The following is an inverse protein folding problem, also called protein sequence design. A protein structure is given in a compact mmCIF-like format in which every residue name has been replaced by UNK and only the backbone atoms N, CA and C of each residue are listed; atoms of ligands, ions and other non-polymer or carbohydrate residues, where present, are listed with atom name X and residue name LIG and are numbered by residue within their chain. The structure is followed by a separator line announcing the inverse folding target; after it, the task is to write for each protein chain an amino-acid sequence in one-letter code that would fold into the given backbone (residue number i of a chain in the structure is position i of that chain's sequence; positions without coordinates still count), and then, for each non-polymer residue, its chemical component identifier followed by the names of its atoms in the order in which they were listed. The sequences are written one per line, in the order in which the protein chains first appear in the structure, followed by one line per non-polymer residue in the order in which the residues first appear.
data_IF_849247009144
#
_entry.id   IF_849247009144
#
_cell.length_a   1.000
_cell.length_b   1.000
_cell.length_c   1.000
_cell.angle_alpha   90.00
_cell.angle_beta   90.00
_cell.angle_gamma   90.00
#
_symmetry.space_group_name_H-M   'P 1'
#
loop_
_entity.id
_entity.type
_entity.pdbx_description
1 polymer ?
#
# COMPACT_ATOMS: atom_id res chain seq x y z
N UNK A 1 -34.73 5.75 -2.57
CA UNK A 1 -35.13 4.87 -4.05
C UNK A 1 -34.31 4.04 -3.67
N UNK A 2 -34.90 2.41 -3.78
CA UNK A 2 -34.45 1.37 -3.84
C UNK A 2 -32.73 1.77 -4.23
N UNK A 3 -31.44 0.88 -3.68
CA UNK A 3 -30.49 0.86 -4.11
C UNK A 3 -30.67 -0.76 -5.38
N UNK A 4 -30.25 0.22 -6.21
CA UNK A 4 -30.44 -0.85 -7.68
C UNK A 4 -29.19 -1.61 -7.39
N UNK A 5 -29.14 -3.30 -6.58
CA UNK A 5 -27.97 -3.87 -6.74
C UNK A 5 -27.46 -4.03 -7.70
N UNK A 6 -26.29 -4.02 -8.13
CA UNK A 6 -25.67 -4.60 -9.15
C UNK A 6 -24.86 -6.80 -8.70
N UNK A 7 -25.27 -7.50 -9.32
CA UNK A 7 -24.72 -8.23 -9.62
C UNK A 7 -23.74 -8.78 -10.52
N UNK A 8 -22.51 -9.63 -10.32
CA UNK A 8 -21.42 -9.64 -10.92
C UNK A 8 -21.30 -11.27 -10.86
N UNK A 9 -20.67 -11.93 -11.51
CA UNK A 9 -20.28 -13.15 -11.78
C UNK A 9 -19.04 -13.27 -11.99
N UNK A 10 -18.27 -14.25 -11.15
CA UNK A 10 -16.12 -14.31 -10.99
C UNK A 10 -16.69 -15.64 -11.30
N UNK A 11 -15.10 -16.61 -11.52
CA UNK A 11 -15.10 -17.75 -11.21
C UNK A 11 -15.30 -18.39 -10.06
N UNK A 12 -15.67 -17.92 -9.02
CA UNK A 12 -15.67 -18.14 -7.26
C UNK A 12 -17.17 -18.62 -6.93
N UNK A 13 -18.31 -17.82 -7.81
CA UNK A 13 -19.20 -17.09 -7.82
C UNK A 13 -20.11 -15.80 -8.19
N UNK A 14 -21.07 -15.67 -7.55
CA UNK A 14 -21.91 -14.00 -7.65
C UNK A 14 -21.60 -13.42 -6.48
N UNK A 15 -21.37 -11.81 -6.89
CA UNK A 15 -21.15 -10.75 -5.90
C UNK A 15 -22.40 -10.16 -6.28
N UNK A 16 -22.71 -9.25 -5.23
CA UNK A 16 -24.01 -8.57 -5.10
C UNK A 16 -23.27 -7.11 -4.66
N UNK A 17 -23.02 -6.32 -5.14
CA UNK A 17 -22.55 -5.08 -4.83
C UNK A 17 -23.57 -3.90 -4.79
N UNK A 18 -23.09 -2.82 -4.15
CA UNK A 18 -23.95 -1.63 -4.14
C UNK A 18 -24.37 -0.92 -5.23
N UNK A 19 -25.11 0.27 -5.50
CA UNK A 19 -25.02 1.05 -6.31
C UNK A 19 -25.19 2.47 -5.52
N UNK A 20 -24.38 3.44 -5.83
CA UNK A 20 -24.09 5.22 -5.10
C UNK A 20 -23.64 5.94 -6.12
N UNK A 21 -24.79 6.77 -6.47
CA UNK A 21 -24.94 7.18 -7.78
C UNK A 21 -25.17 7.11 -8.96
N UNK A 22 -24.25 6.99 -9.89
CA UNK A 22 -24.06 6.60 -10.82
C UNK A 22 -22.11 5.00 -10.89
N UNK A 23 -21.93 5.31 -9.79
CA UNK A 23 -20.94 4.30 -9.28
C UNK A 23 -21.57 2.68 -8.87
N UNK A 24 -20.68 1.66 -9.01
CA UNK A 24 -21.39 0.58 -8.50
C UNK A 24 -20.29 -0.04 -7.64
N UNK A 25 -20.33 -0.34 -6.42
CA UNK A 25 -19.37 -1.08 -5.60
C UNK A 25 -19.31 -2.30 -5.10
N UNK A 26 -18.18 -3.29 -4.72
CA UNK A 26 -18.14 -3.98 -4.10
C UNK A 26 -16.91 -4.42 -3.43
N UNK A 27 -17.51 -4.29 -2.50
CA UNK A 27 -16.34 -4.72 -1.53
C UNK A 27 -16.45 -5.82 -0.81
N UNK A 28 -15.08 -5.98 0.14
CA UNK A 28 -14.68 -7.26 1.01
C UNK A 28 -14.40 -8.52 -0.62
N UNK A 29 -14.21 -8.36 -1.62
CA UNK A 29 -14.29 -9.31 -2.58
C UNK A 29 -12.59 -10.11 -2.49
N UNK A 30 -12.81 -11.35 -1.86
CA UNK A 30 -11.61 -12.08 -1.89
C UNK A 30 -10.92 -12.40 -3.44
N UNK A 31 -8.98 -12.33 -3.37
CA UNK A 31 -8.76 -12.32 -4.04
C UNK A 31 -7.61 -13.81 -3.47
N UNK A 32 -7.58 -14.06 -2.11
CA UNK A 32 -6.84 -14.87 -1.86
C UNK A 32 -7.64 -15.82 -0.67
N UNK A 33 -6.97 -16.77 0.31
CA UNK A 33 -7.60 -17.41 1.15
C UNK A 33 -6.25 -17.66 2.44
N UNK A 34 -6.85 -17.61 3.84
CA UNK A 34 -5.47 -18.16 4.33
C UNK A 34 -5.29 -19.07 4.48
N UNK A 35 -3.75 -19.22 4.32
CA UNK A 35 -3.44 -20.84 4.84
C UNK A 35 -2.77 -21.32 5.64
N UNK A 36 -2.55 -20.11 6.86
CA UNK A 36 -2.22 -20.18 8.05
C UNK A 36 -0.89 -18.51 8.33
N UNK A 37 -0.70 -18.77 9.66
CA UNK A 37 0.29 -17.64 9.33
C UNK A 37 1.59 -18.09 9.14
N UNK A 38 2.32 -17.23 8.37
CA UNK A 38 3.90 -16.80 7.65
C UNK A 38 3.30 -17.76 6.25
N UNK A 39 2.40 -18.20 5.83
CA UNK A 39 2.03 -18.75 4.54
C UNK A 39 2.34 -18.19 3.92
N UNK A 40 2.21 -18.42 2.30
CA UNK A 40 1.77 -17.53 0.75
C UNK A 40 0.39 -18.00 0.73
N UNK A 41 -0.32 -16.81 0.63
CA UNK A 41 -1.56 -16.77 -0.04
C UNK A 41 -2.30 -18.16 -1.04
N UNK A 42 -3.25 -18.52 -0.73
CA UNK A 42 -4.21 -19.85 -1.71
C UNK A 42 -4.30 -18.88 -2.21
N UNK A 43 -5.48 -20.08 -3.17
CA UNK A 43 -6.35 -19.79 -4.43
C UNK A 43 -7.49 -19.33 -3.28
N UNK A 44 -8.99 -18.21 -3.70
CA UNK A 44 -9.49 -18.19 -3.04
C UNK A 44 -10.60 -19.26 -3.14
N UNK A 45 -11.12 -18.97 -2.24
CA UNK A 45 -12.48 -20.08 -2.04
C UNK A 45 -13.84 -20.16 -2.75
N UNK A 46 -14.39 -21.14 -3.65
CA UNK A 46 -15.39 -20.61 -4.26
C UNK A 46 -16.68 -20.80 -3.39
N UNK A 47 -17.59 -19.92 -3.88
CA UNK A 47 -19.10 -20.00 -2.90
C UNK A 47 -20.68 -20.58 -4.20
N UNK A 48 -21.24 -20.85 -3.22
CA UNK A 48 -22.63 -21.22 -4.04
C UNK A 48 -23.52 -19.89 -3.36
N UNK A 49 -24.68 -19.52 -4.46
CA UNK A 49 -25.58 -18.16 -4.22
C UNK A 49 -24.65 -17.10 -4.79
N UNK A 50 -25.25 -16.12 -3.99
CA UNK A 50 -24.73 -14.59 -4.13
C UNK A 50 -24.47 -14.16 -3.20
N UNK A 51 -22.96 -13.69 -2.59
CA UNK A 51 -21.85 -13.28 -1.59
C UNK A 51 -22.18 -11.71 -1.35
N UNK A 52 -22.61 -11.16 -0.31
CA UNK A 52 -22.97 -9.47 -0.10
C UNK A 52 -21.29 -9.41 0.06
N UNK A 53 -21.34 -7.71 -0.74
CA UNK A 53 -20.33 -7.47 -1.13
C UNK A 53 -20.43 -6.04 -1.04
N UNK A 54 -21.63 -5.28 -0.15
CA UNK A 54 -22.28 -4.18 -0.41
C UNK A 54 -21.48 -3.23 1.17
N UNK A 55 -20.07 -3.75 1.86
CA UNK A 55 -20.22 -3.52 2.87
C UNK A 55 -18.58 -3.57 3.08
N UNK A 56 -17.82 -2.42 3.52
CA UNK A 56 -16.34 -2.74 3.51
C UNK A 56 -15.99 -4.08 4.83
N UNK A 57 -14.91 -4.91 4.08
CA UNK A 57 -14.84 -6.07 5.01
C UNK A 57 -13.77 -5.02 6.18
N UNK A 58 -12.68 -6.45 6.18
CA UNK A 58 -11.74 -6.62 7.27
C UNK A 58 -10.63 -5.74 6.20
N UNK A 59 -9.25 -5.26 7.35
CA UNK A 59 -7.99 -5.34 6.83
C UNK A 59 -7.26 -6.15 7.50
N UNK A 60 -5.99 -5.79 7.27
CA UNK A 60 -4.83 -6.84 8.06
C UNK A 60 -4.59 -6.62 9.29
N UNK A 61 -4.08 -7.11 10.59
CA UNK A 61 -3.38 -6.82 11.86
C UNK A 61 -2.28 -6.40 11.62
N UNK A 62 -3.08 -5.18 12.63
CA UNK A 62 -1.77 -4.51 12.65
C UNK A 62 -1.78 -3.28 13.89
N UNK A 63 -0.46 -2.55 14.43
CA UNK A 63 -0.77 -1.31 15.08
C UNK A 63 -1.47 -0.31 14.55
N UNK A 64 -1.48 0.59 15.92
CA UNK A 64 -2.23 2.11 15.82
C UNK A 64 -1.24 2.66 14.16
N UNK A 65 -2.19 3.75 13.41
CA UNK A 65 -2.00 4.25 12.48
C UNK A 65 -0.95 5.01 13.17
N UNK A 66 0.26 5.47 12.27
CA UNK A 66 1.41 6.20 12.77
C UNK A 66 1.30 7.76 12.63
N UNK A 67 0.51 7.85 11.42
CA UNK A 67 0.06 9.32 10.76
C UNK A 67 -0.75 9.81 11.54
N UNK A 68 -2.15 9.11 12.41
CA UNK A 68 -3.24 9.35 13.41
C UNK A 68 -3.56 10.83 13.69
N UNK A 69 -2.34 11.61 13.86
CA UNK A 69 -2.42 13.27 14.00
C UNK A 69 -2.55 14.13 12.86
N UNK A 70 -2.35 13.10 11.88
CA UNK A 70 -2.63 13.99 10.18
C UNK A 70 -3.63 13.35 9.68
N UNK A 71 -3.93 12.07 9.45
CA UNK A 71 -4.87 11.56 8.33
C UNK A 71 -6.10 10.70 9.45
N UNK A 72 -5.79 11.29 10.89
CA UNK A 72 -7.55 10.89 11.87
C UNK A 72 -7.01 9.23 11.66
N UNK A 73 -8.43 8.91 12.26
CA UNK A 73 -8.61 7.58 12.98
C UNK A 73 -9.85 7.29 11.91
N UNK A 74 -9.93 5.81 11.58
CA UNK A 74 -11.25 5.54 11.28
C UNK A 74 -11.68 4.48 11.59
N UNK A 75 -13.14 4.30 11.51
CA UNK A 75 -14.44 2.90 12.36
C UNK A 75 -13.53 1.68 11.74
N UNK A 76 -12.92 1.68 10.19
CA UNK A 76 -12.59 0.75 9.99
C UNK A 76 -11.37 -0.04 10.32
N UNK A 77 -10.83 0.96 11.10
CA UNK A 77 -9.16 0.39 11.68
C UNK A 77 -9.58 -0.53 12.65
N UNK A 78 -10.45 -0.63 13.49
CA UNK A 78 -10.79 -1.68 14.19
C UNK A 78 -11.07 -3.42 13.90
N UNK A 79 -11.80 -2.75 12.57
CA UNK A 79 -11.85 -4.26 12.04
C UNK A 79 -10.50 -5.37 11.06
N UNK A 80 -9.91 -6.13 12.16
CA UNK A 80 -8.44 -6.52 11.73
C UNK A 80 -9.15 -8.12 11.87
N UNK A 81 -8.13 -8.84 10.54
CA UNK A 81 -8.20 -10.35 10.38
C UNK A 81 -6.45 -10.52 9.89
N UNK A 82 -6.02 -11.74 10.33
CA UNK A 82 -5.19 -12.27 9.38
C UNK A 82 -5.70 -13.05 8.08
N UNK A 83 -6.69 -13.05 8.41
CA UNK A 83 -7.94 -13.89 6.82
C UNK A 83 -8.06 -12.32 6.70
N UNK A 84 -7.68 -11.30 5.78
CA UNK A 84 -8.08 -10.28 4.92
C UNK A 84 -7.47 -10.00 3.48
N UNK A 85 -7.32 -11.18 2.85
CA UNK A 85 -6.97 -10.99 1.32
C UNK A 85 -8.47 -10.53 0.46
N UNK A 86 -8.63 -9.52 0.60
CA UNK A 86 -9.29 -8.89 0.26
C UNK A 86 -8.97 -7.40 -0.86
N UNK A 87 -10.01 -7.21 -1.95
CA UNK A 87 -10.00 -6.00 -2.49
C UNK A 87 -11.22 -5.60 -2.61
N UNK A 88 -11.48 -4.51 -2.91
CA UNK A 88 -12.69 -3.90 -3.62
C UNK A 88 -12.58 -3.06 -4.90
N UNK A 89 -14.07 -2.72 -5.45
CA UNK A 89 -13.91 -2.59 -6.66
C UNK A 89 -15.13 -1.60 -7.04
N UNK A 90 -14.43 -0.26 -7.35
CA UNK A 90 -15.49 0.70 -7.92
C UNK A 90 -15.70 0.64 -9.35
N UNK A 91 -16.98 0.86 -10.37
CA UNK A 91 -16.64 0.82 -11.68
C UNK A 91 -17.87 1.76 -11.85
N UNK A 92 -17.81 2.40 -12.84
CA UNK A 92 -18.95 3.28 -13.67
C UNK A 92 -19.97 2.31 -14.21
N UNK A 93 -19.47 1.54 -14.70
CA UNK A 93 -20.34 0.46 -15.45
C UNK A 93 -19.52 -0.92 -15.95
N UNK A 94 -20.25 -1.59 -15.01
CA UNK A 94 -20.07 -3.40 -15.38
C UNK A 94 -19.87 -4.05 -16.73
N UNK A 95 -20.67 -3.49 -17.67
CA UNK A 95 -20.28 -3.41 -18.87
C UNK A 95 -19.66 -3.22 -19.88
N UNK A 96 -18.40 -1.76 -19.19
CA UNK A 96 -17.81 -1.26 -19.80
C UNK A 96 -16.57 -1.79 -20.28
N UNK A 97 -15.78 -1.38 -20.55
CA UNK A 97 -14.11 -1.62 -21.32
C UNK A 97 -13.27 -0.73 -20.46
N UNK A 98 -13.56 -0.16 -19.12
CA UNK A 98 -12.27 0.78 -18.85
C UNK A 98 -11.07 0.65 -18.65
N UNK A 99 -10.68 1.93 -18.39
CA UNK A 99 -9.08 1.84 -17.54
C UNK A 99 -9.46 0.99 -16.28
N UNK A 100 -7.71 0.42 -15.80
CA UNK A 100 -8.24 -0.50 -14.59
C UNK A 100 -7.03 0.37 -13.54
N UNK A 101 -7.27 1.18 -12.63
CA UNK A 101 -6.54 1.56 -11.88
C UNK A 101 -6.37 0.71 -10.26
N UNK A 102 -5.36 -0.41 -10.22
CA UNK A 102 -4.70 -0.83 -8.69
C UNK A 102 -4.51 0.07 -8.06
N UNK A 103 -4.57 0.40 -6.84
CA UNK A 103 -4.43 1.06 -5.67
C UNK A 103 -4.03 0.48 -4.69
N UNK A 104 -2.42 0.45 -4.20
CA UNK A 104 -1.89 0.22 -3.32
C UNK A 104 -1.60 0.72 -1.81
N UNK A 105 -2.19 0.72 -0.77
CA UNK A 105 -2.39 1.61 0.42
C UNK A 105 -0.89 2.25 0.94
N UNK A 106 -0.64 2.89 1.13
CA UNK A 106 0.58 3.46 2.14
C UNK A 106 0.69 2.69 3.57
N UNK A 107 1.37 3.16 4.42
CA UNK A 107 1.40 3.46 6.06
C UNK A 107 2.54 2.39 6.32
N UNK A 108 3.98 2.96 5.94
CA UNK A 108 5.17 2.64 6.37
C UNK A 108 5.18 1.49 6.29
N UNK A 109 4.65 0.34 5.69
CA UNK A 109 4.61 -1.09 5.31
C UNK A 109 3.96 -1.45 7.13
N UNK A 110 3.87 -1.03 7.40
CA UNK A 110 3.17 -1.67 9.36
C UNK A 110 1.62 -1.16 9.45
N UNK A 111 0.92 -0.35 8.41
CA UNK A 111 -0.23 -0.22 8.88
C UNK A 111 -1.37 0.29 7.33
N UNK A 112 -2.30 0.26 7.30
CA UNK A 112 -3.30 0.42 6.39
C UNK A 112 -4.21 -0.40 6.10
N UNK A 113 -4.95 -0.03 5.03
CA UNK A 113 -6.07 -1.29 4.28
C UNK A 113 -6.69 -0.35 3.04
N UNK A 114 -6.98 -1.42 2.39
CA UNK A 114 -7.80 -1.07 0.96
C UNK A 114 -9.42 -0.51 1.73
N UNK A 115 -10.00 -1.11 2.44
CA UNK A 115 -10.94 -0.84 2.92
C UNK A 115 -11.45 0.21 3.73
N UNK A 116 -10.22 1.23 4.08
CA UNK A 116 -10.35 2.02 4.33
C UNK A 116 -11.26 3.39 4.16
N UNK A 117 -12.04 4.66 4.64
CA UNK A 117 -12.47 5.29 3.81
C UNK A 117 -11.88 6.14 3.33
N UNK A 118 -10.16 7.10 3.70
CA UNK A 118 -9.32 7.09 2.78
C UNK A 118 -9.36 7.03 1.59
N UNK A 119 -9.89 5.79 0.83
CA UNK A 119 -9.50 5.10 -0.18
C UNK A 119 -11.12 4.97 -0.69
N UNK A 120 -12.13 5.18 -0.71
CA UNK A 120 -12.66 5.68 -1.00
C UNK A 120 -13.67 6.05 -2.47
N UNK A 121 -12.76 5.38 -3.40
CA UNK A 121 -12.68 5.50 -4.86
C UNK A 121 -13.86 5.49 -5.38
N UNK A 122 -15.41 6.26 -5.21
CA UNK A 122 -16.68 6.29 -5.98
C UNK A 122 -16.07 7.70 -6.63
N UNK A 123 -15.93 8.76 -6.27
CA UNK A 123 -15.99 10.19 -6.82
C UNK A 123 -14.70 9.74 -8.06
N UNK A 124 -13.41 9.18 -7.91
CA UNK A 124 -12.58 8.75 -8.94
C UNK A 124 -12.97 7.73 -9.51
N UNK A 125 -14.07 6.86 -9.64
CA UNK A 125 -14.28 5.68 -10.39
C UNK A 125 -15.07 6.44 -11.80
N UNK A 126 -16.32 7.50 -11.05
CA UNK A 126 -17.17 8.01 -11.47
C UNK A 126 -16.58 9.73 -12.86
N UNK A 127 -16.13 10.19 -12.11
CA UNK A 127 -15.14 11.58 -12.60
C UNK A 127 -14.00 11.03 -13.39
N UNK A 128 -13.07 9.92 -13.13
CA UNK A 128 -12.24 9.64 -14.11
C UNK A 128 -12.54 8.43 -15.21
N UNK A 129 -14.06 8.16 -15.43
CA UNK A 129 -14.27 6.79 -16.05
C UNK A 129 -13.42 5.48 -16.06
N UNK A 130 -13.10 5.34 -14.94
CA UNK A 130 -12.35 4.22 -14.37
C UNK A 130 -12.78 3.26 -13.35
N UNK A 131 -11.97 2.09 -13.79
CA UNK A 131 -12.22 0.90 -12.83
C UNK A 131 -11.14 0.95 -11.75
N UNK A 132 -12.08 1.04 -10.59
CA UNK A 132 -10.86 1.45 -9.57
C UNK A 132 -10.85 0.22 -8.56
N UNK A 133 -9.41 -0.39 -8.10
CA UNK A 133 -9.11 -1.79 -7.21
C UNK A 133 -8.59 -0.86 -6.14
N UNK A 134 -9.33 -1.12 -4.78
CA UNK A 134 -8.06 -1.15 -3.79
C UNK A 134 -7.77 -1.99 -3.16
N UNK A 135 -7.08 -3.18 -2.43
CA UNK A 135 -6.28 -4.02 -2.30
C UNK A 135 -5.75 -3.85 -1.00
N UNK A 136 -6.09 -4.97 -0.21
CA UNK A 136 -5.23 -5.49 1.20
C UNK A 136 -4.10 -6.54 1.04
N UNK A 137 -3.41 -6.21 1.85
CA UNK A 137 -1.57 -6.89 1.78
C UNK A 137 -1.39 -7.17 3.42
N UNK A 138 -0.26 -8.22 3.54
CA UNK A 138 -0.40 -8.39 4.67
C UNK A 138 0.77 -7.17 4.92
N UNK A 139 0.93 -7.12 6.50
CA UNK A 139 1.88 -5.86 6.92
C UNK A 139 2.93 -6.42 8.16
N UNK A 140 3.84 -5.51 7.72
CA UNK A 140 5.07 -5.67 8.92
C UNK A 140 5.28 -7.36 9.47
N UNK A 141 5.85 -7.88 10.22
CA UNK A 141 5.90 -9.08 10.87
C UNK A 141 5.25 -10.05 10.44
N UNK A 142 3.60 -9.93 9.54
CA UNK A 142 2.97 -10.47 9.12
C UNK A 142 3.47 -11.08 8.08
N UNK A 143 3.41 -9.63 7.19
CA UNK A 143 4.08 -9.99 5.46
C UNK A 143 5.22 -9.95 5.66
N UNK A 144 6.64 -9.71 6.07
CA UNK A 144 7.54 -9.48 5.93
C UNK A 144 8.84 -10.02 6.69
N UNK A 145 8.41 -11.26 7.69
CA UNK A 145 9.23 -11.61 8.73
C UNK A 145 9.95 -12.98 7.51
N UNK A 146 11.31 -12.86 8.10
CA UNK A 146 11.96 -13.95 7.07
C UNK A 146 12.71 -14.99 8.11
N UNK A 147 12.16 -16.02 8.53
CA UNK A 147 12.36 -17.55 8.91
C UNK A 147 12.67 -18.52 8.52
N UNK A 148 13.77 -18.79 8.33
CA UNK A 148 13.73 -20.41 7.49
C UNK A 148 12.88 -21.68 8.30
N UNK A 149 12.04 -22.37 7.70
CA UNK A 149 10.95 -23.02 7.83
C UNK A 149 9.84 -22.80 8.29
N UNK A 150 9.45 -21.28 8.94
CA UNK A 150 8.53 -20.87 9.23
C UNK A 150 8.02 -19.83 8.35
N UNK A 151 8.65 -18.82 7.64
CA UNK A 151 8.47 -17.64 6.59
C UNK A 151 9.33 -17.34 5.73
N UNK A 152 8.97 -17.16 4.41
CA UNK A 152 10.19 -17.31 3.21
C UNK A 152 10.10 -15.96 2.97
N UNK A 153 9.80 -14.60 3.84
CA UNK A 153 9.93 -13.35 3.51
C UNK A 153 9.49 -12.95 2.22
N UNK A 154 9.21 -11.37 2.16
CA UNK A 154 8.37 -11.11 0.89
C UNK A 154 6.68 -11.49 0.74
N UNK A 155 6.20 -11.97 2.31
CA UNK A 155 4.46 -12.49 1.54
C UNK A 155 3.65 -11.33 1.16
N UNK A 156 3.82 -10.47 1.96
CA UNK A 156 3.56 -8.64 1.60
C UNK A 156 3.29 -8.95 -0.33
N UNK A 157 4.71 -8.63 -0.73
CA UNK A 157 4.72 -7.98 -2.24
C UNK A 157 4.25 -9.61 -2.84
N UNK A 158 4.37 -10.70 -2.42
CA UNK A 158 3.31 -12.22 -3.03
C UNK A 158 2.18 -12.07 -3.27
N UNK A 159 0.85 -11.46 -1.94
CA UNK A 159 -0.08 -10.65 -1.35
C UNK A 159 -0.21 -10.03 -2.99
N UNK A 160 0.51 -9.16 -3.14
CA UNK A 160 -0.04 -7.94 -4.40
C UNK A 160 -0.20 -8.68 -5.60
N UNK A 161 1.10 -9.52 -5.91
CA UNK A 161 1.16 -10.16 -7.74
C UNK A 161 0.35 -10.76 -7.22
N UNK A 162 -0.39 -11.68 -5.95
CA UNK A 162 -1.60 -12.48 -6.27
C UNK A 162 -3.23 -11.80 -6.86
N UNK A 163 -3.07 -10.71 -5.84
CA UNK A 163 -3.70 -9.66 -6.15
C UNK A 163 -4.26 -9.36 -7.72
N UNK A 164 -3.19 -8.63 -8.16
CA UNK A 164 -2.64 -8.23 -9.25
C UNK A 164 -3.12 -9.41 -10.83
N UNK A 165 -2.66 -10.31 -10.45
CA UNK A 165 -2.76 -11.49 -10.77
C UNK A 165 -4.62 -11.67 -10.83
N UNK A 166 -5.31 -11.83 -10.23
CA UNK A 166 -7.01 -11.50 -10.13
C UNK A 166 -7.67 -10.78 -10.87
N UNK A 167 -7.20 -9.65 -10.75
CA UNK A 167 -7.27 -8.08 -11.19
C UNK A 167 -6.96 -8.50 -13.18
N UNK A 168 -6.04 -9.36 -13.15
CA UNK A 168 -5.99 -9.36 -15.04
C UNK A 168 -7.02 -10.60 -15.35
N UNK A 169 -7.69 -11.56 -14.39
CA UNK A 169 -8.53 -12.24 -14.39
C UNK A 169 -9.89 -12.35 -14.60
N UNK A 170 -10.09 -11.33 -13.31
CA UNK A 170 -11.44 -11.02 -13.26
C UNK A 170 -11.93 -9.70 -13.87
N UNK A 171 -11.10 -8.67 -13.72
CA UNK A 171 -11.74 -7.45 -13.71
C UNK A 171 -12.63 -7.39 -14.95
N UNK A 172 -12.87 -7.92 -15.52
CA UNK A 172 -13.54 -7.69 -17.39
C UNK A 172 -14.97 -7.93 -16.44
N UNK A 173 -15.36 -8.86 -15.61
CA UNK A 173 -16.40 -9.08 -14.83
C UNK A 173 -16.85 -7.55 -14.27
N UNK A 174 -16.03 -6.55 -14.16
CA UNK A 174 -16.69 -5.39 -13.30
C UNK A 174 -16.27 -4.31 -14.65
N UNK A 175 -16.55 -4.41 -15.85
CA UNK A 175 -15.99 -3.84 -17.21
C UNK A 175 -14.95 -2.73 -17.42
N UNK A 176 -13.50 -3.69 -16.40
CA UNK A 176 -12.66 -3.11 -16.38
C UNK A 176 -11.60 -3.36 -17.68
N UNK A 177 -10.70 -3.41 -18.34
CA UNK A 177 -9.90 -3.73 -19.41
C UNK A 177 -9.00 -4.09 -19.02
N UNK A 178 -8.24 -5.44 -18.85
CA UNK A 178 -7.36 -6.38 -18.26
C UNK A 178 -6.14 -6.05 -18.64
N UNK A 179 -6.29 -4.99 -20.12
CA UNK A 179 -5.02 -4.81 -20.98
C UNK A 179 -4.34 -3.14 -20.51
N UNK A 180 -5.42 -2.53 -19.45
CA UNK A 180 -5.14 -1.40 -19.52
C UNK A 180 -5.14 -0.55 -17.77
N UNK A 181 -3.94 -1.66 -17.17
CA UNK A 181 -3.57 -1.41 -15.86
C UNK A 181 -2.59 -0.71 -15.37
N UNK A 182 -2.96 0.22 -14.82
CA UNK A 182 -2.17 0.96 -14.09
C UNK A 182 -1.80 0.32 -12.69
N UNK A 183 -0.78 0.04 -12.58
CA UNK A 183 -0.46 0.14 -10.89
C UNK A 183 -0.22 1.55 -10.35
N UNK A 184 -0.49 1.40 -9.03
CA UNK A 184 -0.36 3.02 -8.10
C UNK A 184 -0.25 3.09 -6.72
N UNK A 185 0.34 3.76 -6.15
CA UNK A 185 0.23 4.21 -4.69
C UNK A 185 0.98 4.89 -4.19
N UNK A 186 0.76 5.12 -3.13
CA UNK A 186 1.12 6.06 -1.90
C UNK A 186 2.33 5.56 -0.90
N UNK A 187 3.61 6.27 -0.85
CA UNK A 187 4.10 6.16 0.34
C UNK A 187 4.56 4.50 0.26
N UNK A 188 4.69 4.28 1.22
CA UNK A 188 5.10 2.20 1.44
C UNK A 188 4.54 1.75 -0.16
N UNK A 189 3.11 2.03 -0.45
CA UNK A 189 2.40 1.33 -1.43
C UNK A 189 2.86 2.17 -2.86
N UNK A 190 3.55 3.31 -3.06
CA UNK A 190 4.60 3.18 -3.76
C UNK A 190 5.50 3.17 -4.37
N UNK A 191 6.51 2.36 -2.97
CA UNK A 191 7.39 1.71 -3.12
C UNK A 191 6.95 -0.21 -3.77
N UNK A 192 5.68 -0.58 -2.90
CA UNK A 192 5.12 -1.88 -3.68
C UNK A 192 5.28 -1.60 -4.96
N UNK A 193 4.48 -0.72 -5.37
CA UNK A 193 3.99 -0.42 -7.27
C UNK A 193 5.50 -0.35 -7.79
N UNK A 194 6.61 -0.27 -7.49
CA UNK A 194 7.91 -0.18 -8.43
C UNK A 194 8.54 -1.27 -7.99
N UNK A 195 8.38 -1.99 -6.72
CA UNK A 195 8.63 -3.56 -6.64
C UNK A 195 7.91 -3.90 -7.34
N UNK A 196 6.73 -3.96 -7.42
CA UNK A 196 5.94 -5.15 -8.88
C UNK A 196 6.46 -4.76 -10.22
N UNK A 197 7.09 -3.95 -10.49
CA UNK A 197 7.54 -3.36 -11.61
C UNK A 197 8.86 -4.16 -11.82
N UNK A 198 9.76 -4.14 -10.50
CA UNK A 198 11.00 -4.40 -10.16
C UNK A 198 10.99 -6.40 -9.85
N UNK A 199 10.13 -7.08 -10.39
CA UNK A 199 9.62 -8.35 -10.26
C UNK A 199 9.46 -8.94 -11.38
N UNK A 200 10.14 -10.12 -11.94
CA UNK A 200 9.82 -10.85 -12.78
C UNK A 200 8.46 -11.59 -12.84
N UNK A 201 8.12 -11.55 -11.97
CA UNK A 201 6.61 -12.17 -11.55
C UNK A 201 5.55 -11.26 -12.37
N UNK A 202 5.48 -9.92 -12.22
CA UNK A 202 4.37 -8.74 -11.94
C UNK A 202 4.81 -7.63 -13.23
N UNK A 203 6.01 -7.44 -13.70
CA UNK A 203 6.48 -6.54 -14.36
C UNK A 203 5.43 -6.45 -16.02
N UNK A 204 4.70 -7.79 -16.27
CA UNK A 204 4.29 -7.58 -17.52
C UNK A 204 2.64 -7.31 -17.67
N UNK A 205 1.97 -7.45 -15.49
CA UNK A 205 0.57 -7.18 -15.72
C UNK A 205 0.13 -6.00 -16.23
N UNK A 206 1.21 -4.98 -15.94
CA UNK A 206 0.87 -3.65 -16.54
C UNK A 206 1.48 -2.88 -17.26
N UNK A 207 1.37 -2.17 -18.07
CA UNK A 207 2.04 -0.65 -18.67
C UNK A 207 2.19 0.52 -17.68
N UNK A 208 1.71 0.68 -17.01
CA UNK A 208 1.03 2.40 -16.47
C UNK A 208 1.34 2.21 -14.49
N UNK A 209 2.45 3.22 -14.13
CA UNK A 209 2.73 3.45 -13.07
C UNK A 209 2.44 4.60 -12.30
N UNK A 210 1.77 4.74 -11.02
CA UNK A 210 1.85 5.62 -10.30
C UNK A 210 2.33 5.67 -8.77
N UNK A 211 3.51 7.16 -8.82
CA UNK A 211 4.47 6.89 -7.59
C UNK A 211 4.18 7.95 -6.83
N UNK A 212 3.10 8.21 -6.07
CA UNK A 212 2.93 9.78 -5.26
C UNK A 212 4.01 9.04 -3.82
N UNK A 213 4.34 10.07 -3.65
CA UNK A 213 5.48 10.05 -2.52
C UNK A 213 6.58 8.87 -2.64
N UNK A 214 7.02 8.71 -3.41
CA UNK A 214 7.97 7.47 -3.43
C UNK A 214 9.15 7.52 -2.01
N UNK A 215 9.23 6.83 -1.20
CA UNK A 215 10.03 6.70 -0.47
C UNK A 215 11.36 6.02 -0.64
N UNK A 216 12.06 6.78 -1.91
CA UNK A 216 12.91 5.92 -2.23
C UNK A 216 14.64 5.76 -1.93
N UNK A 217 14.61 6.44 -0.24
CA UNK A 217 15.99 6.10 0.59
C UNK A 217 15.33 5.09 1.18
N UNK A 218 14.90 4.48 0.96
CA UNK A 218 14.41 2.70 1.67
C UNK A 218 14.57 2.16 1.02
N UNK A 219 15.52 1.33 1.28
CA UNK A 219 16.10 0.18 0.45
C UNK A 219 15.49 -1.24 0.98
N UNK A 220 15.59 -2.03 0.12
CA UNK A 220 15.22 -3.48 0.76
C UNK A 220 15.98 -4.16 1.19
N UNK A 221 15.65 -4.66 2.80
CA UNK A 221 16.92 -5.17 3.18
C UNK A 221 17.47 -6.29 2.77
N UNK A 222 18.79 -6.67 3.28
CA UNK A 222 19.22 -7.08 2.61
C UNK A 222 19.33 -8.47 3.47
N UNK A 223 19.94 -9.96 3.17
CA UNK A 223 19.29 -11.04 3.72
C UNK A 223 20.14 -11.14 5.29
N UNK A 224 21.07 -10.33 5.12
CA UNK A 224 21.67 -10.40 6.61
C UNK A 224 20.88 -9.74 7.86
N UNK A 225 20.09 -8.52 7.29
CA UNK A 225 19.47 -7.49 8.32
C UNK A 225 18.25 -8.41 8.14
N UNK A 226 17.29 -9.18 7.59
CA UNK A 226 16.10 -9.76 7.40
C UNK A 226 16.58 -10.72 9.05
N UNK A 227 17.82 -11.52 8.48
CA UNK A 227 18.05 -12.75 9.40
C UNK A 227 18.14 -11.97 11.26
N UNK A 228 18.48 -10.91 10.84
CA UNK A 228 18.63 -10.24 12.57
C UNK A 228 17.36 -9.69 13.23
N UNK A 229 16.78 -9.57 12.56
CA UNK A 229 15.21 -8.81 12.49
C UNK A 229 14.70 -10.23 12.95
N UNK A 230 14.80 -11.21 12.58
CA UNK A 230 13.98 -12.92 13.12
C UNK A 230 14.66 -12.96 13.94
N UNK A 231 16.43 -13.03 14.29
CA UNK A 231 17.27 -13.02 15.49
C UNK A 231 16.41 -12.62 17.12
N UNK A 232 16.12 -10.81 16.53
CA UNK A 232 15.85 -9.87 17.50
C UNK A 232 14.33 -10.23 17.78
N UNK A 233 13.40 -11.17 17.05
CA UNK A 233 12.20 -11.18 17.27
C UNK A 233 12.29 -12.48 18.36
N UNK A 234 12.91 -13.85 17.97
CA UNK A 234 13.24 -14.84 18.42
C UNK A 234 13.41 -14.42 19.89
N UNK A 235 14.62 -13.77 20.57
CA UNK A 235 14.98 -13.19 21.37
C UNK A 235 14.26 -12.42 22.34
N UNK A 236 13.11 -12.05 21.80
CA UNK A 236 12.07 -11.01 22.55
C UNK A 236 11.05 -12.05 22.97
N UNK A 237 10.77 -13.01 22.50
CA UNK A 237 9.73 -13.92 23.32
C UNK A 237 10.78 -15.41 23.55
N UNK A 238 12.19 -15.14 23.89
CA UNK A 238 13.08 -16.07 24.65
C UNK A 238 12.56 -17.60 23.91
N UNK A 239 13.07 -17.53 22.45
CA UNK A 239 12.71 -18.66 21.60
C UNK A 239 14.03 -18.99 20.86
N UNK A 240 14.87 -20.27 20.83
CA UNK A 240 15.92 -20.80 19.99
C UNK A 240 15.43 -20.62 18.86
N UNK A 241 16.25 -21.07 17.54
CA UNK A 241 15.44 -21.29 16.25
C UNK A 241 14.98 -22.38 15.86
N UNK A 242 15.03 -23.19 16.62
CA UNK A 242 14.51 -24.69 16.98
C UNK A 242 12.80 -24.75 18.01
N UNK A 243 12.84 -23.57 18.39
CA UNK A 243 11.82 -23.10 18.73
C UNK A 243 10.48 -21.84 18.16
N UNK A 244 11.30 -22.13 16.97
CA UNK A 244 10.63 -20.71 15.96
C UNK A 244 9.20 -21.41 15.69
N UNK A 245 8.65 -22.58 15.42
CA UNK A 245 7.41 -22.75 15.54
C UNK A 245 6.13 -21.95 16.70
N UNK A 246 7.45 -21.85 17.50
CA UNK A 246 6.14 -21.84 18.49
C UNK A 246 5.44 -20.02 18.35
N UNK A 247 6.15 -18.94 17.19
CA UNK A 247 5.60 -17.58 16.71
C UNK A 247 4.29 -17.99 16.29
N UNK A 248 4.08 -19.12 16.03
CA UNK A 248 2.75 -19.63 14.93
C UNK A 248 1.29 -19.32 15.83
N UNK A 249 1.78 -19.61 17.36
CA UNK A 249 0.58 -19.51 18.18
C UNK A 249 0.68 -18.46 19.07
N UNK A 250 1.87 -17.15 18.87
CA UNK A 250 1.64 -16.13 19.47
C UNK A 250 0.48 -15.16 19.65
N UNK A 251 -0.23 -14.44 19.83
CA UNK A 251 -0.90 -13.77 20.13
C UNK A 251 -0.75 -12.57 18.96
N UNK A 252 -2.21 -12.09 18.24
CA UNK A 252 -1.37 -11.28 17.02
C UNK A 252 -1.07 -9.71 17.72
N UNK A 253 -1.27 -9.68 18.62
CA UNK A 253 -1.13 -8.32 19.28
C UNK A 253 0.14 -8.48 19.87
N UNK A 254 0.39 -9.08 20.11
CA UNK A 254 2.05 -9.95 21.10
C UNK A 254 2.97 -9.59 20.27
N UNK A 255 2.76 -9.87 19.04
CA UNK A 255 3.73 -9.93 17.78
C UNK A 255 3.85 -8.98 17.29
N UNK A 256 2.75 -7.95 17.21
CA UNK A 256 2.42 -6.38 16.99
C UNK A 256 3.68 -5.52 18.08
N UNK A 257 3.37 -5.69 19.17
CA UNK A 257 4.27 -5.34 20.01
C UNK A 257 5.59 -5.37 19.95
N UNK A 258 6.17 -6.60 19.81
CA UNK A 258 7.17 -7.11 19.90
C UNK A 258 8.16 -6.16 18.13
N UNK A 259 6.98 -6.62 17.16
CA UNK A 259 7.53 -5.58 15.92
C UNK A 259 8.03 -4.27 16.37
N UNK A 260 7.32 -3.59 17.18
CA UNK A 260 7.83 -2.07 17.42
C UNK A 260 9.43 -2.20 18.20
N UNK A 261 9.23 -3.28 19.48
CA UNK A 261 10.11 -3.22 20.24
C UNK A 261 11.62 -3.71 19.22
N UNK A 262 11.49 -4.32 18.25
CA UNK A 262 12.03 -5.04 17.18
C UNK A 262 13.18 -3.78 16.38
N UNK A 263 12.24 -3.38 15.69
CA UNK A 263 12.28 -1.78 14.81
C UNK A 263 12.96 -1.05 15.65
N UNK A 264 12.31 -0.79 16.80
CA UNK A 264 13.41 0.34 17.84
C UNK A 264 14.57 -0.15 18.33
N UNK A 265 15.36 -1.90 18.09
CA UNK A 265 16.30 -2.22 18.25
C UNK A 265 17.34 -1.84 17.29
N UNK A 266 16.31 -2.38 16.18
CA UNK A 266 17.30 -1.80 14.66
C UNK A 266 17.74 -0.99 14.62
N UNK A 267 16.80 0.27 14.91
CA UNK A 267 17.07 1.52 14.47
C UNK A 267 18.32 2.21 15.30
N UNK A 268 18.36 1.56 16.38
CA UNK A 268 19.73 1.73 17.40
C UNK A 268 20.65 1.55 16.71
N UNK A 269 20.96 0.63 15.63
CA UNK A 269 22.25 0.10 14.88
C UNK A 269 22.94 0.69 14.08
N UNK A 270 21.03 1.18 12.79
CA UNK A 270 21.50 1.57 11.61
C UNK A 270 21.54 3.20 11.79
N UNK A 271 20.85 4.21 12.76
CA UNK A 271 20.68 5.14 12.82
C UNK A 271 20.27 6.17 12.00
N UNK A 272 19.17 5.24 11.44
CA UNK A 272 18.29 5.45 10.05
C UNK A 272 17.10 6.47 10.77
N UNK A 273 16.78 7.78 9.84
CA UNK A 273 15.95 8.98 9.99
C UNK A 273 14.21 8.35 10.06
N UNK A 274 14.06 7.10 9.69
CA UNK A 274 12.88 6.37 9.76
C UNK A 274 12.98 4.92 9.83
N UNK A 275 12.73 4.38 10.78
CA UNK A 275 12.75 3.45 11.44
C UNK A 275 12.24 2.17 10.49
N UNK A 276 13.62 1.30 10.18
CA UNK A 276 12.88 -0.18 9.55
C UNK A 276 13.16 -0.88 9.69
N UNK A 277 12.11 -2.14 9.63
CA UNK A 277 11.70 -2.76 10.67
C UNK A 277 11.21 -4.11 9.61
N UNK A 278 10.50 -4.69 9.58
CA UNK A 278 9.77 -5.59 8.77
C UNK A 278 9.41 -5.30 7.17
N UNK A 279 9.93 -4.71 6.36
CA UNK A 279 9.86 -4.56 5.15
C UNK A 279 10.43 -5.35 3.73
N UNK A 280 9.90 -5.39 2.87
CA UNK A 280 10.03 -6.15 1.76
C UNK A 280 12.42 -6.26 1.76
N UNK A 281 12.43 -7.69 1.34
CA UNK A 281 13.90 -7.70 1.24
C UNK A 281 14.60 -8.19 -0.45
N UNK A 282 15.73 -8.49 -0.08
CA UNK A 282 16.49 -8.79 -1.44
C UNK A 282 16.77 -10.54 -1.14
N UNK A 283 15.68 -10.93 -2.08
CA UNK A 283 15.17 -12.46 -1.19
C UNK A 283 15.95 -13.88 -3.13
N UNK A 284 16.04 -12.69 -3.82
CA UNK A 284 16.59 -13.47 -4.87
C UNK A 284 15.87 -14.28 -5.95
N UNK A 285 14.37 -14.40 -5.41
CA UNK A 285 13.11 -14.36 -6.11
C UNK A 285 12.82 -13.40 -6.83
N UNK A 286 11.36 -12.78 -5.88
CA UNK A 286 10.69 -11.90 -6.00
C UNK A 286 11.89 -10.43 -6.40
N UNK A 287 12.39 -10.30 -5.65
CA UNK A 287 13.61 -9.28 -5.05
C UNK A 287 14.68 -9.38 -5.81
N UNK A 288 15.60 -9.33 -6.93
CA UNK A 288 16.83 -9.82 -7.09
C UNK A 288 17.57 -8.97 -7.09
N UNK A 289 17.65 -7.78 -6.71
CA UNK A 289 18.18 -6.56 -5.78
C UNK A 289 17.96 -5.27 -6.06
N UNK A 290 18.27 -4.03 -6.22
CA UNK A 290 17.49 -2.74 -5.96
C UNK A 290 16.75 -2.52 -6.70
N UNK A 291 15.37 -2.50 -6.58
CA UNK A 291 14.24 -2.39 -6.92
C UNK A 291 13.99 -0.98 -7.72
N UNK A 292 14.98 0.14 -7.98
CA UNK A 292 15.09 1.19 -9.17
C UNK A 292 15.66 0.63 -10.02
N UNK A 293 16.99 0.09 -9.81
CA UNK A 293 17.69 -0.45 -10.96
C UNK A 293 16.37 -1.81 -11.72
N UNK A 294 16.43 -2.62 -11.24
CA UNK A 294 15.30 -3.69 -11.78
C UNK A 294 14.26 -3.38 -12.43
N UNK A 295 13.49 -1.86 -12.07
CA UNK A 295 12.30 -1.78 -12.39
C UNK A 295 12.62 -0.66 -13.50
N UNK A 296 14.28 -0.45 -13.58
CA UNK A 296 14.39 0.51 -15.04
C UNK A 296 14.81 -0.86 -16.24
N UNK A 297 15.17 -1.85 -15.52
CA UNK A 297 15.59 -3.10 -16.10
C UNK A 297 14.26 -3.48 -17.01
N UNK A 298 13.31 -3.29 -16.27
CA UNK A 298 12.24 -3.68 -16.92
C UNK A 298 11.18 -3.27 -17.56
N UNK A 299 11.02 -1.74 -17.28
CA UNK A 299 10.60 -1.06 -18.14
C UNK A 299 10.59 -0.59 -19.69
N UNK A 300 11.96 -0.53 -19.88
CA UNK A 300 12.89 -0.37 -21.34
C UNK A 300 11.76 0.37 -22.43
N UNK A 301 10.96 1.52 -22.24
CA UNK A 301 10.49 1.90 -22.89
C UNK A 301 9.12 2.08 -22.94
N UNK A 302 8.36 0.76 -22.66
CA UNK A 302 6.86 0.37 -22.10
C UNK A 302 5.85 0.73 -20.89
N UNK A 303 6.57 1.53 -20.03
CA UNK A 303 6.35 1.98 -18.47
C UNK A 303 5.45 3.38 -19.04
N UNK A 304 4.70 3.94 -19.22
CA UNK A 304 4.33 5.60 -18.83
C UNK A 304 4.43 5.33 -16.86
N UNK A 305 5.20 6.56 -16.52
CA UNK A 305 5.10 7.05 -15.46
C UNK A 305 4.55 8.53 -15.05
N UNK A 306 3.93 8.19 -13.45
CA UNK A 306 3.29 9.20 -13.15
C UNK A 306 3.74 9.65 -11.74
N UNK A 307 4.11 11.22 -11.02
CA UNK A 307 4.37 10.40 -9.42
C UNK A 307 4.97 12.00 -9.30
N UNK A 308 5.13 11.59 -7.87
CA UNK A 308 5.50 13.12 -7.51
C UNK A 308 6.07 13.40 -5.59
N UNK A 309 5.79 14.38 -5.21
CA UNK A 309 6.23 14.32 -3.88
C UNK A 309 5.62 15.37 -3.10
N UNK A 310 5.50 15.95 -2.15
CA UNK A 310 4.87 17.25 -1.26
C UNK A 310 5.98 17.55 -1.06
N UNK A 311 6.15 19.32 -1.04
CA UNK A 311 6.84 20.03 -0.67
C UNK A 311 7.73 20.05 1.22
N UNK A 312 6.66 19.15 2.13
CA UNK A 312 7.27 19.34 3.55
C UNK A 312 6.96 17.52 3.83
N UNK A 313 7.05 16.92 2.97
CA UNK A 313 6.99 15.66 2.91
C UNK A 313 6.94 15.10 4.96
N UNK A 314 8.07 15.57 5.43
CA UNK A 314 8.66 14.76 6.55
C UNK A 314 7.47 15.62 7.60
N UNK A 315 7.05 16.63 7.77
CA UNK A 315 6.21 17.45 8.90
C UNK A 315 5.35 16.53 9.59
N UNK A 316 4.27 15.41 8.22
CA UNK A 316 3.70 14.32 8.90
C UNK A 316 4.26 13.27 10.28
N UNK A 317 5.75 13.08 10.05
CA UNK A 317 6.45 12.33 11.10
C UNK A 317 6.92 13.36 11.78
N UNK A 318 7.12 14.14 11.67
CA UNK A 318 8.58 15.15 13.00
C UNK A 318 6.98 16.06 13.66
N UNK A 319 6.27 16.74 13.20
CA UNK A 319 5.53 18.03 13.57
C UNK A 319 5.07 18.02 14.98
N UNK A 320 4.79 16.50 15.63
CA UNK A 320 4.49 16.49 17.53
C UNK A 320 5.53 16.08 18.07
N UNK A 321 7.11 16.08 17.42
CA UNK A 321 8.11 15.38 18.14
C UNK A 321 8.87 17.04 18.72
N UNK A 322 9.99 16.58 19.67
CA UNK A 322 11.11 17.20 19.67
C UNK A 322 11.56 18.35 18.99
N UNK A 323 11.59 17.79 18.15
CA UNK A 323 12.36 18.32 16.74
C UNK A 323 11.73 19.73 16.02
N UNK A 324 10.27 19.35 16.36
CA UNK A 324 9.50 20.47 15.56
C UNK A 324 9.78 22.07 16.54
N UNK A 325 10.32 22.35 17.82
CA UNK A 325 10.58 22.87 18.77
C UNK A 325 11.80 23.60 18.31
N UNK A 326 12.77 22.82 17.36
CA UNK A 326 13.86 23.89 17.56
C UNK A 326 14.08 24.40 16.34
N UNK A 327 15.01 25.56 16.59
CA UNK A 327 15.24 26.72 15.23
C UNK A 327 15.95 26.38 13.96
N UNK A 328 16.16 25.13 13.89
CA UNK A 328 16.69 24.75 12.56
C UNK A 328 15.32 23.52 11.83
N UNK A 329 14.28 23.54 12.55
CA UNK A 329 13.02 22.91 12.24
C UNK A 329 12.54 23.08 10.39
N UNK A 330 12.59 23.46 10.11
CA UNK A 330 12.56 24.10 8.68
C UNK A 330 13.55 23.57 7.35
N UNK A 331 14.76 23.53 7.97
CA UNK A 331 15.92 23.21 7.49
C UNK A 331 16.06 21.99 7.62
N UNK A 332 15.40 21.28 8.72
CA UNK A 332 15.56 19.60 8.71
C UNK A 332 14.71 19.08 7.86
N UNK A 333 13.31 19.93 7.72
CA UNK A 333 12.54 19.52 7.21
C UNK A 333 12.33 19.10 5.38
N UNK A 334 13.29 20.50 5.32
CA UNK A 334 13.58 20.19 3.78
C UNK A 334 14.66 19.68 3.91
N UNK A 335 15.67 19.35 4.28
CA UNK A 335 16.38 18.22 4.09
C UNK A 335 15.89 16.83 3.87
N UNK A 336 15.68 16.38 4.99
CA UNK A 336 14.42 14.89 5.37
C UNK A 336 13.91 14.65 4.03
N UNK A 337 12.77 15.85 3.45
CA UNK A 337 12.24 15.35 2.48
C UNK A 337 12.95 15.67 0.90
N UNK A 338 13.64 16.02 0.95
CA UNK A 338 14.65 15.58 -0.37
C UNK A 338 15.28 14.88 -0.24
N UNK A 339 16.15 14.02 0.65
CA UNK A 339 16.78 13.02 1.21
C UNK A 339 16.16 11.40 0.88
N UNK A 340 14.31 11.78 2.09
CA UNK A 340 13.60 10.28 1.97
C UNK A 340 12.85 10.28 0.34
N UNK A 341 13.00 11.44 -0.20
CA UNK A 341 11.39 11.28 -1.04
C UNK A 341 12.00 12.38 -2.35
N UNK A 342 12.24 13.70 -2.61
CA UNK A 342 12.20 14.13 -3.71
C UNK A 342 13.76 13.60 -4.59
N UNK A 343 14.78 13.70 -3.77
CA UNK A 343 16.11 13.05 -4.64
C UNK A 343 16.05 11.76 -5.38
N UNK A 344 15.50 10.82 -4.46
CA UNK A 344 15.24 9.61 -5.09
C UNK A 344 14.03 9.37 -6.13
N UNK A 345 13.08 9.69 -5.89
CA UNK A 345 12.47 10.19 -7.18
C UNK A 345 12.39 11.17 -8.57
N UNK A 346 13.40 12.00 -8.13
CA UNK A 346 13.72 12.74 -9.35
C UNK A 346 15.18 12.16 -10.36
N UNK A 347 15.82 11.18 -9.25
CA UNK A 347 16.91 10.44 -9.66
C UNK A 347 16.33 8.78 -10.52
N UNK A 348 15.06 7.92 -10.09
CA UNK A 348 14.13 7.11 -10.77
C UNK A 348 13.79 7.95 -11.81
N UNK A 349 13.37 8.89 -11.82
CA UNK A 349 12.23 9.48 -13.33
C UNK A 349 13.21 9.96 -13.82
N UNK A 350 14.45 10.10 -14.02
CA UNK A 350 15.62 10.42 -15.21
C UNK A 350 15.57 9.09 -15.35
N UNK A 351 16.52 8.41 -14.62
CA UNK A 351 16.28 7.01 -15.12
C UNK A 351 15.46 6.03 -16.17
N UNK A 352 13.96 5.97 -15.44
CA UNK A 352 13.13 6.21 -16.51
C UNK A 352 13.03 6.78 -18.04
N UNK A 353 13.32 7.56 -17.87
CA UNK A 353 12.90 9.06 -18.80
C UNK A 353 14.35 8.43 -20.04
N UNK A 354 15.41 8.29 -19.59
CA UNK A 354 16.69 7.96 -20.61
C UNK A 354 16.57 6.86 -21.17
N UNK A 355 15.77 5.83 -20.70
CA UNK A 355 15.22 4.79 -21.12
C UNK A 355 13.79 4.84 -22.09
N UNK A 356 13.47 5.67 -22.31
CA UNK A 356 12.43 6.12 -23.25
C UNK A 356 11.22 5.92 -22.99
N UNK A 357 10.74 5.66 -21.52
CA UNK A 357 9.29 5.97 -20.93
C UNK A 357 9.06 7.15 -20.70
N UNK A 358 7.72 7.19 -21.21
CA UNK A 358 6.79 8.66 -20.75
C UNK A 358 7.12 9.13 -19.37
N UNK A 359 7.47 9.89 -18.89
CA UNK A 359 7.42 10.29 -17.66
C UNK A 359 6.98 11.41 -16.96
N UNK A 360 5.89 11.50 -16.43
CA UNK A 360 5.63 12.72 -15.72
C UNK A 360 5.52 13.06 -14.28
N UNK A 361 6.13 13.74 -13.79
CA UNK A 361 6.33 14.70 -12.56
C UNK A 361 5.46 15.71 -12.31
N UNK A 362 5.01 15.58 -10.25
CA UNK A 362 4.40 16.94 -9.81
C UNK A 362 5.16 17.15 -8.60
N UNK A 363 4.76 18.58 -8.23
CA UNK A 363 4.91 18.34 -6.61
C UNK A 363 4.38 19.25 -6.40
N UNK A 364 3.68 18.62 -5.18
CA UNK A 364 2.50 18.99 -4.54
C UNK A 364 2.85 20.09 -3.39
N UNK A 365 2.55 21.62 -3.60
CA UNK A 365 2.50 22.41 -2.52
C UNK A 365 1.36 23.03 -1.81
N UNK A 366 0.30 22.38 -1.96
CA UNK A 366 -0.97 22.60 -1.22
C UNK A 366 -0.83 22.43 0.23
N UNK A 367 -0.88 23.81 1.08
CA UNK A 367 -0.63 23.57 2.82
C UNK A 367 -2.09 22.62 3.08
N UNK A 368 -2.05 22.10 4.16
CA UNK A 368 -3.02 21.46 5.46
C UNK A 368 -3.45 22.79 6.00
N UNK A 369 -4.54 22.70 6.59
CA UNK A 369 -5.24 23.66 7.29
C UNK A 369 -4.22 24.01 8.78
N UNK A 370 -3.54 23.31 9.28
CA UNK A 370 -2.47 23.53 10.25
C UNK A 370 -1.70 24.26 9.58
N UNK A 371 -0.87 25.10 10.05
CA UNK A 371 -0.19 25.96 9.79
C UNK A 371 1.62 24.56 9.86
N UNK A 372 1.11 24.13 11.15
CA UNK A 372 2.65 23.41 11.68
C UNK A 372 2.22 22.02 10.88
N UNK A 373 1.72 21.96 9.85
CA UNK A 373 1.48 20.53 9.31
C UNK A 373 2.23 20.45 7.75
N UNK A 374 1.73 22.01 7.33
CA UNK A 374 2.47 22.50 5.91
C UNK A 374 2.01 21.50 4.88
N UNK A 375 2.77 21.76 3.32
CA UNK A 375 2.03 20.52 2.89
C UNK A 375 2.76 19.40 2.74
N UNK A 376 2.15 18.41 3.45
CA UNK A 376 2.92 16.88 4.12
C UNK A 376 2.20 15.85 3.60
N UNK A 377 3.06 14.94 3.86
CA UNK A 377 3.22 13.67 3.47
C UNK A 377 1.49 12.79 3.53
N UNK A 378 1.15 12.25 2.39
CA UNK A 378 -0.03 11.99 2.08
C UNK A 378 -1.51 13.14 1.48
N UNK A 379 -1.35 14.54 1.64
CA UNK A 379 -1.70 15.74 1.56
C UNK A 379 -2.91 15.69 0.36
N UNK A 380 -1.85 14.94 -0.90
CA UNK A 380 -2.43 14.99 -2.26
C UNK A 380 -3.53 13.71 -2.07
N UNK A 381 -3.85 12.43 -1.20
CA UNK A 381 -5.10 11.79 -1.34
C UNK A 381 -6.26 12.25 -1.68
N UNK A 382 -6.62 13.31 -0.64
CA UNK A 382 -8.14 13.82 -0.63
C UNK A 382 -8.52 14.17 -2.23
N UNK A 383 -7.20 14.59 -2.99
CA UNK A 383 -7.48 15.43 -3.98
C UNK A 383 -7.48 14.13 -5.32
N UNK A 384 -6.63 13.06 -4.72
CA UNK A 384 -7.08 11.55 -5.61
C UNK A 384 -8.20 10.75 -5.50
N UNK A 385 -8.55 10.92 -4.79
CA UNK A 385 -9.45 10.18 -4.41
C UNK A 385 -11.13 11.27 -4.73
N UNK A 386 -11.17 12.46 -4.41
CA UNK A 386 -11.99 13.34 -4.63
C UNK A 386 -13.13 12.90 -3.65
N UNK A 387 -12.38 12.96 -1.87
CA UNK A 387 -13.36 12.66 -0.71
C UNK A 387 -13.02 13.47 0.37
N UNK A 388 -13.15 14.78 0.03
CA UNK A 388 -12.33 15.39 0.90
C UNK A 388 -12.55 15.77 2.82
N UNK A 389 -14.13 15.41 2.33
CA UNK A 389 -14.99 14.82 3.82
C UNK A 389 -14.21 13.27 4.77
N UNK A 390 -14.00 12.88 3.92
CA UNK A 390 -13.06 12.17 4.72
C UNK A 390 -11.72 12.67 5.40
N UNK A 391 -10.95 13.85 5.36
CA UNK A 391 -10.20 14.27 5.69
C UNK A 391 -10.04 15.70 6.22
N UNK A 392 -11.34 16.17 7.78
CA UNK A 392 -11.67 17.14 7.84
C UNK A 392 -10.65 17.68 9.02
N UNK A 393 -9.46 16.99 9.29
CA UNK A 393 -8.17 17.21 10.24
C UNK A 393 -7.17 17.92 9.41
N UNK A 394 -6.91 17.46 7.87
CA UNK A 394 -5.99 18.27 7.09
C UNK A 394 -6.26 19.26 5.91
N UNK A 395 -7.43 19.09 5.57
CA UNK A 395 -7.97 19.92 4.36
C UNK A 395 -8.90 21.10 4.81
N UNK A 396 -8.99 22.48 5.18
CA UNK A 396 -9.50 23.05 5.40
C UNK A 396 -11.39 22.78 4.25
N UNK A 397 -12.48 22.71 4.77
CA UNK A 397 -13.78 22.34 4.24
C UNK A 397 -13.62 23.34 2.98
N UNK A 398 -13.08 22.84 2.16
CA UNK A 398 -13.43 23.33 0.57
C UNK A 398 -14.96 23.23 0.22
N UNK A 399 -15.74 24.42 0.66
CA UNK A 399 -17.17 24.42 -0.99
C UNK A 399 -16.77 24.94 -1.78
N UNK A 400 -16.89 23.63 -2.65
CA UNK A 400 -16.64 24.02 -4.01
C UNK A 400 -17.54 24.54 -4.50
N UNK A 401 -16.71 25.82 -5.08
CA UNK A 401 -18.36 26.92 -5.53
C UNK A 401 -18.67 26.56 -6.67
#
# INVERSE_FOLDING_TARGET
MADEATVVTISQGQLLGTKEGQTSAFYDVPYGSNQGRFKHVGTPISWTGVRDARQPGVIFKQGPNRLASVMGSKPGEKNQSEDAFRLNVWTPDVRGKKPVLFWIHGGGFLTGGGALSWYDARHLAENGDVVVVTVNYRLGVFGNLRLPGISDGNLALNDLITALKWVKRHISAFGGDPEQVTVAGQSAGAWYSLALLASDESYQLFNRLGLMSFPGSVEALSEENAQLLASLLLSHFNLSSKQASKLLDVADDELIAAQGAVTLAMQKRTHDYVPTGFIPMIDGKLLKGDIISEAVRHAQGHVAIFGGTTTHETTSFFHQTPQSKKADYLDFIATSTTTIFTEPTSRLFKAMADRHNDVFQYVMAYPAADPNILACHCIELPFIFDNFEVWDNIVPHFKII
#
